data_IF_368129819145
#
_entry.id   IF_368129819145
#
_cell.length_a   1.000
_cell.length_b   1.000
_cell.length_c   1.000
_cell.angle_alpha   90.00
_cell.angle_beta   90.00
_cell.angle_gamma   90.00
#
_symmetry.space_group_name_H-M   'P 1'
#
loop_
_entity.id
_entity.type
_entity.pdbx_description
1 polymer ?
#
# COMPACT_ATOMS: atom_id res chain seq x y z
N UNK A 1 30.92 55.11 26.83
CA UNK A 1 29.71 54.48 26.94
C UNK A 1 28.99 53.12 27.28
N UNK A 2 29.29 53.51 29.36
CA UNK A 2 28.48 53.92 30.07
C UNK A 2 27.11 53.17 29.43
N UNK A 3 26.28 51.92 30.30
CA UNK A 3 26.12 51.85 31.33
C UNK A 3 26.10 50.58 31.88
N UNK A 4 26.31 49.76 33.17
CA UNK A 4 26.14 49.34 34.51
C UNK A 4 25.17 48.63 34.27
N UNK A 5 24.36 47.67 35.52
CA UNK A 5 24.86 47.48 36.80
C UNK A 5 24.98 45.73 36.95
N UNK A 6 25.84 45.34 37.98
CA UNK A 6 26.83 45.67 39.13
C UNK A 6 25.58 45.27 40.40
N UNK A 7 26.17 44.88 41.23
CA UNK A 7 25.50 44.63 42.94
C UNK A 7 24.81 43.28 43.52
N UNK A 8 25.17 42.70 43.95
CA UNK A 8 25.19 41.92 45.64
C UNK A 8 23.94 42.00 46.18
N UNK A 9 23.38 41.11 46.97
CA UNK A 9 23.94 40.98 48.22
C UNK A 9 24.06 39.67 49.17
N UNK A 10 25.62 39.71 49.74
CA UNK A 10 25.45 38.60 50.41
C UNK A 10 24.69 39.20 52.05
N UNK A 11 24.63 37.84 52.84
CA UNK A 11 25.37 38.55 53.89
C UNK A 11 25.00 37.02 55.03
N UNK A 12 26.12 36.32 55.36
CA UNK A 12 26.88 35.99 56.55
C UNK A 12 25.92 35.87 57.79
N UNK A 13 26.33 34.77 58.82
CA UNK A 13 27.32 34.67 59.08
C UNK A 13 27.65 33.31 60.29
N UNK A 14 28.70 32.26 60.57
CA UNK A 14 29.33 31.68 61.64
C UNK A 14 28.76 31.22 62.75
N UNK A 15 29.35 29.92 63.31
CA UNK A 15 29.93 29.94 64.72
C UNK A 15 28.91 28.73 64.77
N UNK A 16 30.24 27.19 65.30
CA UNK A 16 30.48 26.86 66.17
C UNK A 16 30.55 25.20 66.31
N UNK A 17 32.40 24.91 66.44
CA UNK A 17 32.52 24.01 67.30
C UNK A 17 31.98 22.17 67.29
N UNK A 18 33.19 21.72 67.07
CA UNK A 18 33.77 20.55 66.86
C UNK A 18 33.06 19.75 68.06
N UNK A 19 32.01 18.11 68.37
CA UNK A 19 32.46 17.41 69.36
C UNK A 19 32.53 16.11 68.94
N UNK A 20 33.03 15.50 69.35
CA UNK A 20 33.68 13.44 69.48
C UNK A 20 32.65 13.14 69.88
N UNK A 21 31.92 11.60 69.81
CA UNK A 21 32.84 10.42 69.12
C UNK A 21 32.05 9.56 68.88
N UNK A 22 31.86 8.23 68.61
CA UNK A 22 31.30 7.02 67.88
C UNK A 22 31.28 6.03 68.91
N UNK A 23 29.64 5.46 68.39
CA UNK A 23 29.63 3.93 68.84
C UNK A 23 28.44 3.25 68.39
N UNK A 24 28.45 2.25 68.00
CA UNK A 24 28.22 0.72 67.64
C UNK A 24 26.98 0.65 67.58
N UNK A 25 25.67 -0.10 67.15
CA UNK A 25 25.44 -1.37 67.79
C UNK A 25 23.91 -2.02 66.88
N UNK A 26 24.25 -2.71 66.47
CA UNK A 26 22.94 -3.84 65.85
C UNK A 26 21.55 -3.47 65.16
N UNK A 27 21.70 -4.48 64.23
CA UNK A 27 20.69 -5.31 63.58
C UNK A 27 19.13 -5.10 63.91
N UNK A 28 18.56 -4.96 62.87
CA UNK A 28 17.48 -5.59 62.94
C UNK A 28 17.03 -6.34 61.05
N UNK A 29 17.46 -7.57 60.98
CA UNK A 29 16.74 -7.67 59.72
C UNK A 29 15.23 -8.38 60.00
N UNK A 30 14.42 -7.44 58.82
CA UNK A 30 13.02 -7.42 58.55
C UNK A 30 12.76 -7.28 57.24
N UNK A 31 12.64 -8.40 56.45
CA UNK A 31 12.33 -8.60 55.49
C UNK A 31 11.28 -7.65 55.16
N UNK A 32 11.35 -6.65 54.04
CA UNK A 32 10.23 -6.32 53.07
C UNK A 32 11.06 -6.25 51.37
N UNK A 33 10.31 -7.89 51.01
CA UNK A 33 10.82 -7.73 49.61
C UNK A 33 9.64 -7.24 49.14
N UNK A 34 10.37 -5.60 48.73
CA UNK A 34 9.65 -4.69 47.88
C UNK A 34 10.69 -5.28 46.50
N UNK A 35 10.10 -6.44 45.89
CA UNK A 35 9.58 -6.13 44.73
C UNK A 35 9.05 -4.67 44.03
N UNK A 36 10.27 -3.94 43.49
CA UNK A 36 9.75 -3.32 42.60
C UNK A 36 10.13 -3.79 41.16
N UNK A 37 8.41 -3.91 40.86
CA UNK A 37 8.05 -4.40 39.78
C UNK A 37 8.11 -2.93 39.16
N UNK A 38 9.78 -2.86 38.57
CA UNK A 38 10.07 -1.27 37.65
C UNK A 38 9.52 -2.02 36.14
N UNK A 39 8.12 -2.29 36.11
CA UNK A 39 7.59 -1.51 34.63
C UNK A 39 8.93 -0.41 33.91
N UNK A 40 9.45 -1.14 33.46
CA UNK A 40 10.57 -0.52 32.78
C UNK A 40 9.81 0.39 31.77
N UNK A 41 9.03 1.38 31.55
CA UNK A 41 8.78 2.07 30.34
C UNK A 41 10.31 2.37 29.93
N UNK A 42 10.32 1.33 28.96
CA UNK A 42 11.25 1.09 27.59
C UNK A 42 11.17 2.40 27.21
N UNK A 43 12.14 3.17 27.31
CA UNK A 43 12.52 4.92 26.57
C UNK A 43 12.35 4.51 25.39
N UNK A 44 11.20 4.70 24.67
CA UNK A 44 11.57 4.61 22.93
C UNK A 44 12.31 5.31 22.71
N UNK A 45 13.63 4.20 21.72
CA UNK A 45 14.60 4.84 20.78
C UNK A 45 14.05 5.67 19.94
N UNK A 46 15.28 6.77 19.87
CA UNK A 46 15.04 8.35 18.85
C UNK A 46 15.15 7.91 17.36
N UNK A 47 15.59 6.62 17.27
CA UNK A 47 15.15 6.04 16.03
C UNK A 47 14.09 4.25 16.07
N UNK A 48 13.14 3.79 15.21
CA UNK A 48 12.91 3.21 14.94
C UNK A 48 14.05 1.45 14.42
N UNK A 49 14.06 0.56 15.36
CA UNK A 49 15.03 -0.94 15.09
C UNK A 49 14.69 -0.81 13.43
N UNK A 50 16.09 -0.56 12.57
CA UNK A 50 15.91 -1.17 11.23
C UNK A 50 15.78 -2.67 11.37
N UNK A 51 15.08 -3.05 10.60
CA UNK A 51 14.62 -4.43 10.14
C UNK A 51 15.33 -4.63 8.59
N UNK A 52 16.34 -5.80 8.49
CA UNK A 52 16.70 -6.54 7.26
C UNK A 52 16.06 -7.14 6.74
N UNK A 53 14.53 -7.92 7.00
CA UNK A 53 13.83 -8.67 6.70
C UNK A 53 12.13 -8.51 6.35
N UNK A 54 11.88 -7.75 6.49
CA UNK A 54 10.45 -7.45 5.84
C UNK A 54 10.16 -5.73 5.24
N UNK A 55 9.08 -5.60 4.54
CA UNK A 55 7.72 -6.46 4.49
C UNK A 55 7.44 -7.18 3.36
N UNK A 56 6.77 -8.33 3.37
CA UNK A 56 6.62 -8.90 2.00
C UNK A 56 5.50 -7.98 1.22
N UNK A 57 6.52 -8.59 0.04
CA UNK A 57 5.94 -7.57 -1.60
C UNK A 57 5.66 -8.54 -2.58
N UNK A 58 5.03 -9.42 -2.88
CA UNK A 58 4.55 -10.07 -3.80
C UNK A 58 4.08 -9.15 -5.16
N UNK A 59 4.35 -9.31 -6.00
CA UNK A 59 3.73 -8.88 -7.68
C UNK A 59 1.77 -9.15 -7.07
N UNK A 60 1.34 -8.34 -7.83
CA UNK A 60 0.07 -8.41 -8.17
C UNK A 60 -0.18 -9.04 -9.54
N UNK A 61 -1.22 -9.93 -9.71
CA UNK A 61 -1.53 -10.49 -10.88
C UNK A 61 -2.07 -9.65 -11.76
N UNK A 62 -1.30 -9.45 -13.57
CA UNK A 62 -1.50 -8.41 -14.17
C UNK A 62 -2.36 -9.59 -15.07
N UNK A 63 -3.11 -11.12 -15.02
CA UNK A 63 -3.27 -11.45 -15.61
C UNK A 63 -5.00 -11.31 -15.28
N UNK A 64 -5.44 -11.69 -14.21
CA UNK A 64 -6.52 -11.41 -13.37
C UNK A 64 -7.28 -9.82 -13.52
N UNK A 65 -5.82 -8.95 -13.49
CA UNK A 65 -6.36 -7.28 -13.15
C UNK A 65 -7.20 -7.19 -14.93
N UNK A 66 -6.12 -7.66 -15.82
CA UNK A 66 -6.83 -7.55 -17.25
C UNK A 66 -8.30 -7.74 -17.62
N UNK A 67 -8.63 -9.07 -16.89
CA UNK A 67 -10.15 -9.69 -17.02
C UNK A 67 -10.74 -8.96 -16.62
N UNK A 68 -10.61 -8.43 -15.18
CA UNK A 68 -11.16 -7.38 -14.57
C UNK A 68 -11.66 -6.22 -15.24
N UNK A 69 -10.97 -5.78 -16.34
CA UNK A 69 -11.35 -5.05 -16.53
C UNK A 69 -12.75 -4.61 -18.12
N UNK A 70 -12.68 -6.57 -18.44
CA UNK A 70 -13.75 -6.32 -19.53
C UNK A 70 -12.94 -6.04 -20.53
N UNK A 71 -14.19 -5.97 -21.56
CA UNK A 71 -13.78 -5.53 -23.17
C UNK A 71 -14.73 -4.32 -23.62
N UNK A 72 -14.65 -3.02 -23.01
CA UNK A 72 -15.52 -2.09 -23.16
C UNK A 72 -15.69 -1.63 -24.71
N UNK A 73 -16.55 -1.07 -25.47
CA UNK A 73 -17.06 -0.97 -26.55
C UNK A 73 -16.88 0.88 -26.46
N UNK A 74 -16.09 1.51 -27.70
CA UNK A 74 -15.45 2.56 -27.73
C UNK A 74 -16.33 2.73 -29.20
N UNK A 75 -17.11 3.89 -29.29
CA UNK A 75 -18.32 4.39 -30.26
C UNK A 75 -17.76 4.97 -31.32
N UNK A 76 -17.12 5.05 -32.43
CA UNK A 76 -16.35 6.10 -33.42
C UNK A 76 -15.11 6.55 -32.65
N UNK A 77 -14.18 7.08 -33.00
CA UNK A 77 -13.00 7.46 -32.46
C UNK A 77 -12.93 8.27 -31.25
N UNK A 78 -13.52 8.74 -30.88
CA UNK A 78 -13.65 9.89 -29.89
C UNK A 78 -14.68 9.62 -28.54
N UNK A 79 -15.34 8.02 -28.48
CA UNK A 79 -16.65 7.74 -27.64
C UNK A 79 -17.73 8.89 -27.49
N UNK A 80 -17.98 9.25 -28.63
CA UNK A 80 -18.94 10.32 -28.41
C UNK A 80 -18.46 11.48 -27.26
N UNK A 81 -17.33 11.68 -26.97
CA UNK A 81 -17.30 12.47 -26.23
C UNK A 81 -17.53 12.06 -24.85
N UNK A 82 -17.38 10.94 -24.82
CA UNK A 82 -17.89 10.37 -23.31
C UNK A 82 -16.52 9.70 -22.91
N UNK A 83 -15.80 9.41 -21.61
CA UNK A 83 -14.94 8.80 -21.28
C UNK A 83 -15.60 7.06 -21.47
N UNK A 84 -14.63 6.46 -21.48
CA UNK A 84 -14.17 4.93 -21.68
C UNK A 84 -14.67 4.12 -20.27
N UNK A 85 -15.56 3.64 -20.29
CA UNK A 85 -15.70 3.00 -18.79
C UNK A 85 -15.15 1.72 -18.51
N UNK A 86 -14.39 1.00 -17.71
CA UNK A 86 -14.27 -0.28 -17.16
C UNK A 86 -14.99 -0.69 -16.03
N UNK A 87 -15.65 -1.96 -15.89
CA UNK A 87 -16.05 -2.67 -17.68
C UNK A 87 -17.05 -1.89 -17.68
N UNK A 88 -17.42 -1.86 -19.09
CA UNK A 88 -18.44 -1.51 -19.60
C UNK A 88 -19.47 -1.01 -19.15
N UNK A 89 -19.97 -1.91 -18.30
CA UNK A 89 -21.18 -2.54 -17.30
C UNK A 89 -20.84 -2.70 -15.57
N UNK A 90 -21.34 -1.80 -14.62
CA UNK A 90 -21.56 -2.32 -13.63
C UNK A 90 -20.14 -2.16 -12.88
N UNK A 91 -19.57 -2.76 -12.05
CA UNK A 91 -17.94 -3.12 -11.43
C UNK A 91 -17.79 -4.32 -11.47
N UNK A 92 -16.21 -4.15 -11.20
CA UNK A 92 -15.52 -5.70 -11.18
C UNK A 92 -14.98 -5.89 -9.76
N UNK A 93 -14.72 -7.25 -9.59
CA UNK A 93 -14.23 -7.51 -8.08
C UNK A 93 -12.65 -8.24 -8.70
N UNK A 94 -11.89 -7.77 -7.55
CA UNK A 94 -10.31 -8.20 -7.42
C UNK A 94 -10.02 -8.92 -6.57
N UNK A 95 -10.19 -10.48 -7.08
CA UNK A 95 -10.47 -11.96 -5.99
C UNK A 95 -9.33 -11.99 -6.02
N UNK A 96 -8.44 -12.75 -7.12
CA UNK A 96 -7.15 -13.60 -7.31
C UNK A 96 -6.14 -12.33 -7.78
N UNK A 97 -6.20 -11.25 -7.90
CA UNK A 97 -5.56 -10.29 -8.12
C UNK A 97 -4.27 -10.04 -7.14
N UNK A 98 -4.65 -9.99 -5.82
CA UNK A 98 -3.36 -10.39 -4.45
C UNK A 98 -2.95 -11.21 -4.53
N UNK A 99 -1.40 -12.27 -4.79
CA UNK A 99 -1.67 -13.25 -4.06
C UNK A 99 -1.44 -13.18 -2.92
N UNK A 100 -1.91 -14.19 -1.73
CA UNK A 100 -2.05 -14.40 -0.11
C UNK A 100 -0.38 -14.39 0.39
N UNK A 101 -0.45 -13.20 1.16
CA UNK A 101 0.63 -13.79 1.76
C UNK A 101 0.81 -15.00 3.24
N UNK A 102 2.04 -15.73 3.33
CA UNK A 102 1.49 -17.22 3.83
C UNK A 102 2.59 -17.32 5.02
N UNK A 103 2.02 -16.89 6.25
CA UNK A 103 3.24 -17.34 7.51
C UNK A 103 4.54 -16.63 7.60
N UNK A 104 4.10 -15.36 7.18
CA UNK A 104 5.09 -14.20 7.11
C UNK A 104 5.44 -13.99 8.70
N UNK A 105 6.61 -13.38 9.04
CA UNK A 105 6.85 -12.68 10.14
C UNK A 105 6.12 -11.06 10.79
N UNK A 106 5.76 -10.62 12.00
CA UNK A 106 5.80 -9.26 12.20
C UNK A 106 6.75 -8.54 12.00
N UNK A 107 7.03 -7.22 11.71
CA UNK A 107 8.22 -6.41 11.95
C UNK A 107 8.64 -6.22 13.20
N UNK A 108 9.69 -5.72 13.11
CA UNK A 108 10.44 -6.45 14.56
C UNK A 108 10.16 -4.31 15.24
N UNK A 109 9.47 -5.09 16.37
CA UNK A 109 8.88 -3.28 17.35
C UNK A 109 9.88 -2.90 18.29
N UNK A 110 9.62 -2.29 18.72
CA UNK A 110 10.39 -1.60 19.83
C UNK A 110 9.57 -2.26 21.20
N UNK A 111 10.38 -2.95 21.73
CA UNK A 111 9.72 -3.33 22.83
C UNK A 111 8.97 -4.78 22.93
N UNK A 112 8.16 -5.03 24.06
CA UNK A 112 7.48 -6.27 23.62
C UNK A 112 6.15 -6.01 23.09
N UNK A 113 5.24 -5.84 21.94
CA UNK A 113 4.03 -5.50 21.40
C UNK A 113 3.56 -6.74 21.87
N UNK A 114 1.95 -6.67 22.27
CA UNK A 114 1.55 -7.65 22.44
C UNK A 114 0.24 -7.53 20.84
N UNK A 115 0.13 -8.39 20.26
CA UNK A 115 -1.16 -8.60 19.66
C UNK A 115 -2.35 -7.49 19.54
N UNK A 116 -2.59 -7.96 21.35
CA UNK A 116 -4.07 -7.15 21.21
C UNK A 116 -3.79 -5.27 21.47
N UNK A 117 -2.46 -5.27 21.37
CA UNK A 117 -2.21 -3.55 21.51
C UNK A 117 -1.76 -2.93 20.36
N UNK A 118 -1.34 -3.72 19.34
CA UNK A 118 -0.79 -2.98 17.82
C UNK A 118 -2.23 -2.46 17.04
N UNK A 119 -1.71 -1.43 16.44
CA UNK A 119 -3.02 -1.32 15.79
C UNK A 119 -2.86 -1.60 14.31
N UNK A 120 -3.41 -1.71 13.22
CA UNK A 120 -3.21 -1.72 12.13
C UNK A 120 -4.11 -1.00 11.11
N UNK A 121 -4.08 -1.07 9.82
CA UNK A 121 -4.86 -0.58 9.14
C UNK A 121 -4.49 -0.88 7.58
N UNK A 122 -5.64 -0.76 6.47
CA UNK A 122 -4.97 -1.26 5.20
C UNK A 122 -5.11 0.59 4.27
N UNK A 123 -4.09 0.66 3.36
CA UNK A 123 -3.81 2.19 3.16
C UNK A 123 -3.96 1.90 1.19
N UNK A 124 -4.51 2.60 0.62
CA UNK A 124 -4.10 2.21 -0.99
C UNK A 124 -3.71 3.60 -1.73
N UNK A 125 -2.55 3.61 -1.37
CA UNK A 125 -1.91 5.16 -1.42
C UNK A 125 -1.68 5.63 -3.05
N UNK A 126 -1.29 4.44 -3.58
CA UNK A 126 -1.58 4.04 -4.79
C UNK A 126 -2.01 3.41 -5.44
N UNK A 127 -2.25 3.03 -6.72
CA UNK A 127 -3.30 2.79 -7.91
C UNK A 127 -2.47 1.17 -8.84
N UNK A 128 -2.92 0.63 -9.15
CA UNK A 128 -2.57 -0.61 -10.03
C UNK A 128 -2.60 -0.29 -11.12
N UNK A 129 -3.26 0.92 -12.17
CA UNK A 129 -2.94 1.70 -13.24
C UNK A 129 -2.91 3.34 -12.82
N UNK A 130 -2.84 3.76 -13.68
CA UNK A 130 -1.76 5.15 -13.59
C UNK A 130 -3.27 5.66 -15.00
N UNK A 131 -3.45 4.85 -15.74
CA UNK A 131 -4.54 4.93 -16.50
C UNK A 131 -4.97 4.11 -16.80
N UNK A 132 -6.50 3.21 -16.94
CA UNK A 132 -7.51 3.87 -16.55
C UNK A 132 -8.03 4.28 -14.89
N UNK A 133 -8.11 5.72 -14.58
CA UNK A 133 -8.18 6.10 -13.28
C UNK A 133 -9.20 5.43 -12.44
N UNK A 134 -8.86 4.94 -11.08
CA UNK A 134 -10.18 4.26 -10.19
C UNK A 134 -11.16 5.25 -9.79
N UNK A 135 -12.07 4.93 -10.35
CA UNK A 135 -13.66 5.87 -9.80
C UNK A 135 -14.33 5.34 -9.18
N UNK A 136 -14.62 3.97 -8.67
CA UNK A 136 -14.86 3.59 -7.53
C UNK A 136 -13.77 2.26 -7.03
N UNK A 137 -14.40 2.03 -5.84
CA UNK A 137 -13.50 0.43 -5.22
C UNK A 137 -12.88 0.74 -4.45
N UNK A 138 -13.21 -0.64 -3.62
CA UNK A 138 -12.93 -0.89 -1.86
C UNK A 138 -11.87 -2.06 -1.85
N UNK A 139 -10.81 -1.91 -1.16
CA UNK A 139 -9.77 -3.27 -0.72
C UNK A 139 -10.12 -3.49 0.62
N UNK A 140 -10.49 -4.66 1.24
CA UNK A 140 -10.59 -5.97 1.98
C UNK A 140 -9.43 -6.60 1.99
N UNK A 141 -9.01 -6.18 3.39
CA UNK A 141 -8.21 -7.75 4.06
C UNK A 141 -8.03 -8.28 5.19
N UNK A 142 -7.88 -9.36 5.07
CA UNK A 142 -8.12 -10.38 5.92
C UNK A 142 -6.94 -10.72 6.53
N UNK A 143 -6.77 -9.98 8.03
CA UNK A 143 -5.44 -11.03 8.86
C UNK A 143 -5.62 -11.78 9.63
N UNK A 144 -4.69 -13.33 9.65
CA UNK A 144 -4.62 -14.07 10.78
C UNK A 144 -3.59 -14.42 11.31
N UNK A 145 -3.46 -14.64 12.36
CA UNK A 145 -2.66 -14.49 13.33
C UNK A 145 -2.45 -15.77 14.04
N UNK A 146 -0.98 -16.23 13.70
CA UNK A 146 -0.81 -17.67 14.83
C UNK A 146 0.34 -17.79 15.13
N UNK A 147 0.80 -18.55 16.59
CA UNK A 147 1.73 -18.52 17.15
C UNK A 147 2.83 -19.23 16.38
N UNK A 148 4.19 -19.07 15.93
CA UNK A 148 5.52 -19.88 15.84
C UNK A 148 5.17 -21.48 16.14
N UNK A 149 5.29 -21.29 17.24
CA UNK A 149 5.66 -22.34 17.97
C UNK A 149 4.51 -23.82 17.40
N UNK A 150 3.55 -22.90 16.94
CA UNK A 150 2.34 -24.54 16.14
C UNK A 150 1.15 -24.74 17.57
N UNK A 151 1.22 -23.81 18.62
CA UNK A 151 0.32 -24.34 19.71
C UNK A 151 -0.85 -23.37 19.27
N UNK A 152 -2.59 -24.26 19.52
CA UNK A 152 -3.86 -23.98 18.93
C UNK A 152 -3.73 -22.59 18.89
N UNK A 153 -4.77 -21.71 18.29
CA UNK A 153 -5.44 -20.53 18.16
C UNK A 153 -5.16 -19.98 17.02
N UNK A 154 -5.87 -19.11 17.15
CA UNK A 154 -6.06 -17.68 15.90
C UNK A 154 -6.49 -16.55 16.37
N UNK A 155 -6.04 -15.35 15.91
CA UNK A 155 -6.71 -14.22 16.02
C UNK A 155 -6.75 -13.33 14.62
N UNK A 156 -7.70 -12.81 14.42
CA UNK A 156 -7.95 -12.08 12.77
C UNK A 156 -8.45 -10.54 13.32
N UNK A 157 -7.97 -10.28 11.72
CA UNK A 157 -8.19 -8.40 11.83
C UNK A 157 -8.79 -8.51 10.60
N UNK A 158 -10.11 -8.14 10.14
CA UNK A 158 -10.64 -7.35 9.23
C UNK A 158 -10.33 -6.13 8.71
N UNK A 159 -9.14 -5.46 7.59
CA UNK A 159 -8.91 -4.41 7.28
C UNK A 159 -9.63 -3.89 5.69
N UNK A 160 -10.60 -2.37 6.06
CA UNK A 160 -10.29 -1.76 4.66
C UNK A 160 -10.32 -0.51 4.21
N UNK A 161 -10.20 -0.13 3.03
CA UNK A 161 -10.04 0.80 2.85
C UNK A 161 -10.67 1.49 1.47
N UNK A 162 -11.00 2.57 1.25
CA UNK A 162 -11.60 3.08 0.00
C UNK A 162 -10.38 3.17 -1.15
N UNK A 163 -10.49 3.12 -2.35
CA UNK A 163 -9.27 3.35 -3.59
C UNK A 163 -9.29 4.58 -4.18
N UNK A 164 -10.12 5.12 -3.95
CA UNK A 164 -10.25 7.00 -4.41
C UNK A 164 -9.74 7.80 -3.25
N UNK A 165 -10.62 7.60 -2.38
CA UNK A 165 -10.85 8.35 -0.89
C UNK A 165 -9.87 7.64 0.24
N UNK A 166 -8.83 8.18 0.57
CA UNK A 166 -7.86 7.89 1.44
C UNK A 166 -8.68 7.73 2.94
N UNK A 167 -8.68 6.86 3.46
CA UNK A 167 -9.20 6.57 4.78
C UNK A 167 -8.31 6.09 5.80
N UNK A 168 -8.84 6.31 6.94
CA UNK A 168 -7.43 5.83 8.09
C UNK A 168 -8.38 5.38 9.18
N UNK A 169 -8.84 3.85 8.59
CA UNK A 169 -9.75 3.34 9.72
C UNK A 169 -8.68 2.13 10.35
N UNK A 170 -8.89 2.47 11.34
CA UNK A 170 -7.52 1.73 12.54
C UNK A 170 -8.23 0.22 13.23
N UNK A 171 -7.56 -1.07 13.03
CA UNK A 171 -8.37 -1.75 13.69
C UNK A 171 -7.53 -3.09 14.24
N UNK A 172 -8.49 -3.50 15.31
CA UNK A 172 -7.20 -4.51 16.21
C UNK A 172 -7.47 -5.77 15.93
N UNK A 173 -6.78 -6.82 16.34
CA UNK A 173 -7.07 -8.06 16.24
C UNK A 173 -8.36 -8.93 17.09
N UNK A 174 -9.05 -9.96 16.65
CA UNK A 174 -10.00 -9.94 18.08
C UNK A 174 -9.96 -11.80 17.87
N UNK A 175 -10.04 -12.41 18.44
CA UNK A 175 -9.82 -13.67 18.57
C UNK A 175 -9.24 -15.08 19.82
N UNK A 176 -8.35 -15.62 19.76
CA UNK A 176 -7.92 -16.58 20.30
C UNK A 176 -7.15 -15.27 21.83
N UNK A 177 -7.40 -15.76 23.16
CA UNK A 177 -6.75 -15.00 23.91
C UNK A 177 -5.48 -14.77 24.26
N UNK A 178 -4.77 -16.43 23.75
CA UNK A 178 -3.50 -16.49 23.96
C UNK A 178 -2.52 -15.95 23.00
N UNK A 179 -3.04 -16.20 21.93
CA UNK A 179 -2.77 -15.36 20.39
C UNK A 179 -2.65 -13.79 20.99
N UNK A 180 -3.70 -13.33 21.14
CA UNK A 180 -3.63 -11.81 21.45
C UNK A 180 -2.55 -11.44 22.25
N UNK A 181 -2.43 -11.98 23.41
CA UNK A 181 -1.60 -11.79 24.61
C UNK A 181 -0.08 -12.23 24.08
N UNK A 182 0.04 -12.78 23.13
CA UNK A 182 1.33 -12.99 22.30
C UNK A 182 1.91 -12.10 22.13
N UNK A 183 3.32 -11.83 22.21
CA UNK A 183 4.76 -10.60 21.48
C UNK A 183 4.28 -11.37 19.76
N UNK A 184 4.14 -9.73 19.21
CA UNK A 184 4.19 -10.29 17.48
C UNK A 184 5.46 -10.56 17.09
N UNK A 185 6.55 -10.83 17.67
CA UNK A 185 7.82 -11.60 17.21
C UNK A 185 7.82 -13.21 17.71
N UNK A 186 6.68 -13.25 18.60
CA UNK A 186 6.03 -14.74 18.59
C UNK A 186 5.52 -15.50 17.79
N UNK A 187 4.80 -14.54 16.43
CA UNK A 187 3.83 -14.70 16.08
C UNK A 187 4.08 -14.97 14.19
N UNK A 188 3.56 -15.21 13.37
CA UNK A 188 2.98 -15.51 11.88
C UNK A 188 1.46 -14.85 11.51
N UNK A 189 1.86 -14.33 10.51
CA UNK A 189 0.53 -14.10 10.11
C UNK A 189 0.39 -14.41 8.61
N UNK A 190 -0.83 -14.45 8.22
CA UNK A 190 -1.49 -14.52 6.91
C UNK A 190 -2.26 -13.58 6.41
N UNK A 191 -2.07 -12.97 5.42
CA UNK A 191 -2.61 -11.64 5.08
C UNK A 191 -3.61 -12.02 3.78
N UNK A 192 -4.43 -12.04 3.46
CA UNK A 192 -5.52 -12.06 2.28
C UNK A 192 -6.22 -11.06 1.70
N UNK A 193 -5.66 -10.81 0.68
CA UNK A 193 -6.62 -9.32 0.29
C UNK A 193 -7.39 -9.19 -1.21
N UNK A 194 -7.89 -8.66 -1.30
CA UNK A 194 -9.22 -8.74 -2.44
C UNK A 194 -9.73 -6.98 -2.64
N UNK A 195 -10.32 -6.81 -4.24
CA UNK A 195 -10.61 -5.75 -4.32
C UNK A 195 -12.25 -6.02 -4.53
N UNK A 196 -13.46 -4.90 -4.23
CA UNK A 196 -14.94 -5.10 -4.80
C UNK A 196 -15.28 -3.70 -5.37
N UNK A 197 -16.12 -3.91 -5.70
CA UNK A 197 -17.19 -3.18 -6.82
C UNK A 197 -15.75 -2.01 -7.34
N UNK A 198 -14.78 -2.32 -8.04
CA UNK A 198 -14.01 -1.35 -8.58
C UNK A 198 -14.68 -0.96 -9.87
N UNK A 199 -14.48 -0.04 -10.38
CA UNK A 199 -14.44 0.74 -11.73
C UNK A 199 -13.52 1.79 -12.08
N UNK A 200 -13.23 1.66 -13.99
CA UNK A 200 -12.34 2.93 -13.66
C UNK A 200 -12.96 3.34 -15.01
N UNK A 201 -12.27 4.70 -15.41
CA UNK A 201 -12.39 5.54 -16.87
C UNK A 201 -11.29 6.20 -17.02
N UNK A 202 -11.32 6.48 -18.25
CA UNK A 202 -9.96 6.95 -19.02
C UNK A 202 -11.02 7.74 -19.99
N UNK A 203 -10.30 8.92 -20.15
CA UNK A 203 -10.55 9.96 -21.44
C UNK A 203 -10.47 9.07 -22.77
N UNK A 204 -10.87 9.13 -23.99
CA UNK A 204 -10.33 8.49 -25.42
C UNK A 204 -9.07 8.91 -25.94
N UNK A 205 -8.56 10.06 -25.62
CA UNK A 205 -7.22 10.40 -26.01
C UNK A 205 -6.33 9.74 -25.09
N UNK A 206 -6.15 9.84 -23.83
CA UNK A 206 -5.71 8.99 -22.66
C UNK A 206 -4.91 8.03 -23.05
N UNK A 207 -3.57 7.20 -23.48
CA UNK A 207 -3.25 5.99 -23.52
C UNK A 207 -3.03 5.28 -22.12
N UNK A 208 -3.84 4.07 -22.06
CA UNK A 208 -3.60 2.93 -20.94
C UNK A 208 -2.33 2.98 -20.62
N UNK A 209 -2.50 2.76 -19.28
CA UNK A 209 -0.69 2.76 -18.61
C UNK A 209 -0.66 2.19 -17.46
N UNK A 210 -0.25 0.99 -17.04
CA UNK A 210 -0.33 0.36 -16.05
C UNK A 210 1.04 1.29 -14.81
N UNK A 211 0.86 1.15 -13.52
CA UNK A 211 1.62 1.64 -12.76
C UNK A 211 2.90 0.23 -12.81
N UNK A 212 3.91 0.93 -12.68
CA UNK A 212 5.33 0.35 -12.80
C UNK A 212 6.17 0.55 -11.86
N UNK A 213 6.49 1.86 -10.92
CA UNK A 213 7.18 2.37 -10.15
C UNK A 213 6.99 1.01 -9.14
N UNK A 214 7.99 0.18 -8.40
CA UNK A 214 8.36 -0.65 -7.37
C UNK A 214 7.44 0.01 -6.25
N UNK A 215 8.16 1.17 -5.80
CA UNK A 215 7.41 1.77 -4.56
C UNK A 215 5.98 2.04 -4.62
N UNK A 216 5.38 2.18 -5.95
CA UNK A 216 4.15 2.56 -6.01
C UNK A 216 3.30 1.26 -5.28
N UNK A 217 3.39 0.47 -4.44
CA UNK A 217 2.58 -0.46 -4.41
C UNK A 217 1.32 -0.63 -3.29
N UNK A 218 0.28 -0.99 -3.56
CA UNK A 218 -0.82 -1.14 -3.64
C UNK A 218 -1.51 -2.47 -3.81
N UNK A 219 -2.15 -3.06 -2.52
CA UNK A 219 -3.06 -2.09 -1.15
C UNK A 219 -1.23 -2.47 -0.45
N UNK A 220 -1.46 -1.69 0.66
CA UNK A 220 -0.37 -1.55 1.69
C UNK A 220 -0.89 -1.63 3.20
N UNK A 221 -0.44 -2.53 3.62
CA UNK A 221 -1.23 -2.70 5.05
C UNK A 221 0.16 -2.26 6.26
N UNK A 222 -0.48 -1.51 7.29
CA UNK A 222 0.37 -1.12 8.16
C UNK A 222 0.11 -1.11 9.60
N UNK A 223 1.18 -1.67 10.47
CA UNK A 223 1.10 -1.80 12.05
C UNK A 223 1.65 -0.15 12.80
N UNK A 224 1.03 -0.28 13.72
CA UNK A 224 1.70 0.81 14.86
C UNK A 224 2.21 0.31 15.97
N UNK A 225 3.23 0.52 16.40
CA UNK A 225 4.19 -0.01 17.63
C UNK A 225 3.52 0.45 18.81
N UNK A 226 3.77 0.26 20.10
CA UNK A 226 3.62 1.33 20.82
C UNK A 226 4.61 2.73 21.16
N UNK A 227 5.24 2.97 20.35
CA UNK A 227 6.19 4.17 20.49
C UNK A 227 5.64 4.69 19.50
N UNK A 228 4.48 4.39 18.56
CA UNK A 228 4.18 5.15 17.56
C UNK A 228 4.82 4.97 16.11
N UNK A 229 5.74 4.17 16.22
CA UNK A 229 6.53 4.11 14.77
C UNK A 229 5.33 3.07 13.83
N UNK A 230 5.51 3.76 12.62
CA UNK A 230 4.85 3.13 11.64
C UNK A 230 5.46 2.17 10.67
N UNK A 231 4.95 0.65 11.03
CA UNK A 231 5.48 -0.26 10.08
C UNK A 231 4.75 -0.81 8.99
N UNK A 232 5.33 -0.85 8.04
CA UNK A 232 4.97 -1.87 6.62
C UNK A 232 4.96 -3.33 7.31
N UNK A 233 3.42 -3.93 6.90
CA UNK A 233 3.49 -5.21 7.51
C UNK A 233 3.46 -6.01 6.12
N UNK A 234 2.55 -5.99 5.08
CA UNK A 234 2.34 -6.48 3.79
C UNK A 234 2.15 -5.25 2.43
N UNK A 235 2.45 -5.52 1.56
CA UNK A 235 1.92 -4.94 0.19
C UNK A 235 2.10 -5.47 -0.94
N UNK A 236 2.05 -4.94 -2.09
CA UNK A 236 1.92 -5.68 -3.57
C UNK A 236 2.27 -4.81 -4.43
N UNK A 237 3.28 -5.30 -4.99
CA UNK A 237 4.42 -4.57 -6.06
C UNK A 237 3.52 -4.35 -7.36
N UNK A 238 3.99 -3.63 -8.50
CA UNK A 238 3.94 -3.77 -9.62
C UNK A 238 4.48 -5.31 -9.96
N UNK A 239 4.60 -5.99 -11.11
CA UNK A 239 5.10 -7.62 -11.65
C UNK A 239 6.36 -6.49 -12.68
N UNK A 240 7.56 -7.23 -11.66
CA UNK A 240 8.73 -6.89 -12.76
C UNK A 240 8.69 -6.96 -14.12
N UNK A 241 8.36 -7.85 -14.46
CA UNK A 241 7.74 -7.92 -16.55
C UNK A 241 7.17 -6.90 -16.75
N UNK A 242 7.61 -5.54 -17.33
CA UNK A 242 7.12 -4.69 -17.59
C UNK A 242 5.60 -4.85 -18.24
N UNK A 243 4.18 -4.64 -17.84
CA UNK A 243 3.15 -4.69 -18.11
C UNK A 243 2.92 -4.07 -19.22
N UNK A 244 2.82 -2.74 -19.58
CA UNK A 244 2.82 -2.21 -20.48
C UNK A 244 2.94 -2.44 -22.24
N UNK A 245 4.49 -3.18 -22.37
CA UNK A 245 4.54 -4.16 -23.09
C UNK A 245 3.59 -5.37 -23.84
N UNK A 246 2.93 -5.83 -22.97
CA UNK A 246 2.48 -7.06 -23.11
C UNK A 246 0.93 -7.09 -23.09
N UNK A 247 0.14 -5.74 -22.00
CA UNK A 247 -1.03 -5.39 -22.15
C UNK A 247 -1.25 -4.11 -22.72
N UNK A 248 -2.67 -4.36 -24.07
CA UNK A 248 -2.53 -3.21 -24.72
C UNK A 248 -4.18 -3.06 -24.06
N UNK A 249 -4.68 -2.19 -24.02
CA UNK A 249 -5.97 -1.48 -24.06
C UNK A 249 -6.93 -2.53 -24.35
N UNK A 250 -7.92 -3.05 -23.37
CA UNK A 250 -8.93 -4.25 -23.69
C UNK A 250 -9.84 -3.19 -24.59
N UNK A 251 -9.97 -2.53 -24.67
CA UNK A 251 -11.13 -1.37 -25.19
C UNK A 251 -11.39 -1.80 -27.02
N UNK A 252 -12.38 -2.30 -27.21
CA UNK A 252 -12.63 -2.32 -28.51
C UNK A 252 -13.46 -1.32 -29.04
N UNK A 253 -12.73 -0.68 -30.52
CA UNK A 253 -12.79 -0.07 -31.41
C UNK A 253 -14.76 -0.55 -32.32
N UNK A 254 -15.78 0.15 -31.95
CA UNK A 254 -16.99 -0.25 -33.21
C UNK A 254 -16.76 1.22 -33.71
N UNK A 255 -16.34 1.06 -35.47
CA UNK A 255 -17.16 2.30 -36.17
C UNK A 255 -18.61 2.71 -36.10
N UNK A 256 -19.13 3.83 -36.42
CA UNK A 256 -20.02 4.31 -36.49
C UNK A 256 -20.77 4.25 -37.85
N UNK A 257 -21.83 3.72 -37.42
CA UNK A 257 -22.67 4.19 -39.12
C UNK A 257 -22.40 5.45 -40.28
N UNK A 258 -21.73 6.39 -40.05
CA UNK A 258 -20.75 7.14 -40.94
C UNK A 258 -19.89 7.15 -41.27
N UNK A 259 -18.82 6.35 -39.86
CA UNK A 259 -17.55 5.93 -40.30
C UNK A 259 -17.55 4.69 -41.37
N UNK A 260 -18.41 3.83 -41.03
CA UNK A 260 -18.65 2.97 -41.91
C UNK A 260 -19.42 2.97 -43.56
N UNK A 261 -19.96 4.33 -43.77
CA UNK A 261 -19.94 4.51 -44.39
C UNK A 261 -18.80 4.98 -45.83
N UNK A 262 -18.41 6.03 -44.87
CA UNK A 262 -16.62 6.63 -45.19
C UNK A 262 -15.66 5.46 -45.47
N UNK A 263 -15.44 4.48 -44.65
CA UNK A 263 -14.79 3.12 -44.88
C UNK A 263 -15.21 2.36 -46.30
N UNK A 264 -16.34 2.21 -46.12
CA UNK A 264 -17.18 1.65 -47.97
C UNK A 264 -16.68 2.43 -49.07
N UNK A 265 -16.68 4.09 -49.03
CA UNK A 265 -16.20 4.82 -49.51
C UNK A 265 -14.61 5.38 -50.55
N UNK A 266 -14.27 4.62 -49.50
CA UNK A 266 -12.29 4.74 -49.81
C UNK A 266 -12.36 3.58 -50.19
N UNK A 267 -13.15 2.35 -50.03
CA UNK A 267 -12.73 1.12 -50.71
C UNK A 267 -13.56 0.79 -52.39
N UNK A 268 -14.32 2.32 -52.65
CA UNK A 268 -15.15 2.30 -53.87
C UNK A 268 -14.12 3.22 -54.91
N UNK A 269 -13.18 3.69 -54.26
CA UNK A 269 -12.20 4.70 -55.33
C UNK A 269 -11.37 4.35 -55.59
N UNK A 270 -10.39 3.38 -55.09
CA UNK A 270 -9.37 2.63 -55.37
C UNK A 270 -9.73 1.68 -57.13
N UNK A 271 -10.20 2.76 -57.87
CA UNK A 271 -10.49 2.41 -59.59
C UNK A 271 -8.95 1.71 -59.77
N UNK A 272 -8.66 0.21 -60.21
CA UNK A 272 -7.52 -0.04 -60.87
C UNK A 272 -7.56 -0.30 -62.22
N UNK A 273 -7.53 1.31 -62.95
CA UNK A 273 -7.40 1.70 -64.33
C UNK A 273 -6.13 2.55 -63.98
N UNK A 274 -5.18 2.29 -64.01
CA UNK A 274 -3.97 3.18 -64.78
C UNK A 274 -3.09 2.32 -65.49
N UNK A 275 -3.25 1.40 -65.96
CA UNK A 275 -2.43 1.12 -67.29
C UNK A 275 -2.92 2.10 -68.66
N UNK A 276 -2.22 2.75 -68.76
CA UNK A 276 -1.51 3.80 -70.00
C UNK A 276 -0.10 3.64 -70.44
N UNK A 277 0.09 2.24 -70.66
CA UNK A 277 1.17 1.79 -72.19
C UNK A 277 0.61 2.13 -73.22
N UNK A 278 0.23 3.11 -73.51
CA UNK A 278 0.43 3.29 -75.20
C UNK A 278 1.38 3.97 -76.09
N UNK A 279 2.34 2.29 -76.72
CA UNK A 279 3.10 2.50 -77.62
C UNK A 279 2.20 2.80 -78.97
N UNK A 280 2.82 3.84 -80.25
CA UNK A 280 3.05 3.40 -81.36
C UNK A 280 3.03 5.04 -81.83
N UNK A 281 4.24 5.66 -81.84
CA UNK A 281 4.85 5.53 -83.41
C UNK A 281 4.38 6.79 -84.39
N UNK A 282 5.34 7.60 -84.69
CA UNK A 282 5.06 8.26 -85.70
C UNK A 282 6.61 8.51 -86.06
N UNK A 283 6.58 8.83 -87.30
CA UNK A 283 7.81 8.80 -87.91
C UNK A 283 8.70 10.03 -88.52
N UNK A 284 10.04 9.79 -88.92
CA UNK A 284 11.26 11.01 -89.35
C UNK A 284 12.51 11.65 -88.53
N UNK A 285 13.18 11.11 -89.15
CA UNK A 285 13.60 11.20 -90.18
C UNK A 285 15.61 11.81 -90.29
N UNK A 286 16.11 10.95 -91.18
CA UNK A 286 17.45 10.69 -91.54
C UNK A 286 18.27 9.93 -91.08
#
# INVERSE_FOLDING_TARGET
MNTEKAFTNRVKQNVGRNRRWPAWVMCVFIGALFSTSVLAATKCPDQPIQDLGYPASPPWDPEYISKSLGQPIINGKDNQGKPIIYPEWGHANLADIFPPVIHHEFPTTTGDLKLKDGLFWVSAPNRIFKVPHVVTGKYHCKMIAKRKDGAPGRATATLETDAVVANHLIHRFQGDKNVLESSVTDLVYTAICRGTGFSWERKPEEKFEWESVWDNSVPLIRMQDLCNWVHNVAFWTPPSDNPNDRFKDPAVMRPTATERADLKKSDANDNPDNLSGTKRADSGNK
#
